data_IF_728005778332
#
_entry.id   IF_728005778332
#
_cell.length_a   1.000
_cell.length_b   1.000
_cell.length_c   1.000
_cell.angle_alpha   90.00
_cell.angle_beta   90.00
_cell.angle_gamma   90.00
#
_symmetry.space_group_name_H-M   'P 1'
#
loop_
_entity.id
_entity.type
_entity.pdbx_description
1 polymer ?
#
# COMPACT_ATOMS: atom_id res chain seq x y z
N UNK A 1 -12.77 13.44 10.37
CA UNK A 1 -12.19 12.51 9.50
C UNK A 1 -11.53 13.01 8.00
N UNK A 2 -10.80 13.03 7.28
CA UNK A 2 -10.22 13.80 6.57
C UNK A 2 -10.26 12.88 5.08
N UNK A 3 -10.84 12.97 4.07
CA UNK A 3 -10.92 12.36 2.82
C UNK A 3 -9.22 12.37 1.91
N UNK A 4 -8.46 11.51 1.95
CA UNK A 4 -7.42 11.75 0.63
C UNK A 4 -7.95 11.10 -0.30
N UNK A 5 -8.10 11.65 -1.20
CA UNK A 5 -8.35 11.23 -2.83
C UNK A 5 -7.14 10.71 -3.52
N UNK A 6 -6.90 9.36 -3.89
CA UNK A 6 -5.74 9.35 -4.93
C UNK A 6 -5.91 8.98 -6.34
N UNK A 7 -5.23 9.21 -7.04
CA UNK A 7 -4.89 8.85 -8.33
C UNK A 7 -4.13 7.47 -8.41
N UNK A 8 -4.66 7.13 -9.47
CA UNK A 8 -3.59 5.37 -10.02
C UNK A 8 -2.09 5.58 -9.60
N UNK A 9 -1.76 6.52 -10.17
CA UNK A 9 -0.57 6.56 -10.37
C UNK A 9 -0.17 6.59 -8.48
N UNK A 10 -0.35 7.62 -7.48
CA UNK A 10 -0.56 7.94 -6.25
C UNK A 10 -0.84 6.40 -5.61
N UNK A 11 -1.59 5.96 -5.69
CA UNK A 11 -2.32 4.75 -5.21
C UNK A 11 -0.82 3.30 -5.45
N UNK A 12 -0.54 3.72 -7.07
CA UNK A 12 0.46 2.94 -6.80
C UNK A 12 1.28 3.75 -6.21
N UNK A 13 2.11 4.28 -6.31
CA UNK A 13 3.03 4.92 -5.41
C UNK A 13 3.18 4.32 -3.80
N UNK A 14 1.91 4.89 -2.95
CA UNK A 14 1.49 3.73 -1.85
C UNK A 14 1.25 2.52 -2.11
N UNK A 15 1.08 1.99 -2.46
CA UNK A 15 1.28 0.04 -3.13
C UNK A 15 2.82 -0.15 -2.68
N UNK A 16 3.54 0.41 -3.55
CA UNK A 16 4.50 0.26 -3.55
C UNK A 16 5.57 0.47 -2.39
N UNK A 17 5.24 1.88 -1.72
CA UNK A 17 5.98 2.18 -0.86
C UNK A 17 5.62 1.21 0.59
N UNK A 18 4.57 0.99 0.44
CA UNK A 18 4.04 -0.25 1.66
C UNK A 18 4.38 -1.81 1.01
N UNK A 19 4.67 -2.02 0.40
CA UNK A 19 5.23 -3.45 0.16
C UNK A 19 7.06 -3.07 0.70
N UNK A 20 7.59 -2.40 0.05
CA UNK A 20 8.79 -2.42 0.21
C UNK A 20 9.06 -1.97 1.67
N UNK A 21 7.88 -1.57 2.67
CA UNK A 21 8.29 -1.48 4.50
C UNK A 21 7.92 -2.65 4.89
N UNK A 22 6.85 -3.32 4.19
CA UNK A 22 6.69 -4.79 4.88
C UNK A 22 7.82 -6.02 4.57
N UNK A 23 8.78 -5.80 3.59
CA UNK A 23 10.04 -6.49 2.87
C UNK A 23 10.72 -6.08 3.50
N UNK A 24 10.94 -5.11 4.61
CA UNK A 24 12.43 -4.36 5.25
C UNK A 24 12.52 -4.91 6.71
N UNK A 25 10.61 -4.72 6.62
CA UNK A 25 10.63 -5.30 8.51
C UNK A 25 10.41 -6.70 9.18
N UNK A 26 11.24 -7.30 10.06
CA UNK A 26 10.99 -8.46 10.10
C UNK A 26 9.98 -8.51 11.33
N UNK A 27 10.50 -9.64 12.56
CA UNK A 27 9.43 -9.57 13.66
C UNK A 27 9.22 -8.18 15.05
N UNK A 28 10.23 -6.90 14.88
CA UNK A 28 10.05 -6.34 15.97
C UNK A 28 9.07 -5.45 15.98
N UNK A 29 8.42 -5.30 14.85
CA UNK A 29 7.11 -4.64 14.51
C UNK A 29 6.08 -5.51 13.77
N UNK A 30 5.71 -6.58 14.40
CA UNK A 30 4.86 -7.97 14.03
C UNK A 30 2.99 -6.94 14.05
N UNK A 31 3.23 -6.24 14.69
CA UNK A 31 1.92 -5.55 14.90
C UNK A 31 1.41 -4.92 13.54
N UNK A 32 2.59 -3.70 13.46
CA UNK A 32 2.55 -2.98 12.65
C UNK A 32 2.48 -3.24 11.39
N UNK A 33 3.51 -3.98 11.35
CA UNK A 33 3.53 -5.14 9.59
C UNK A 33 1.64 -5.82 9.58
N UNK A 34 1.50 -6.23 10.53
CA UNK A 34 0.29 -6.94 10.16
C UNK A 34 -1.10 -5.96 10.03
N UNK A 35 -0.72 -5.01 10.94
CA UNK A 35 -1.87 -3.73 10.33
C UNK A 35 -1.27 -3.04 9.00
N UNK A 36 -0.20 -3.14 8.73
CA UNK A 36 0.43 -2.51 6.99
C UNK A 36 -0.55 -3.45 6.32
N UNK A 37 -0.14 -5.10 6.22
CA UNK A 37 -0.60 -6.23 5.36
C UNK A 37 -2.29 -6.23 5.34
N UNK A 38 -3.27 -5.66 6.54
CA UNK A 38 -4.74 -5.41 6.39
C UNK A 38 -4.68 -4.74 5.86
N UNK A 39 -4.39 -2.86 5.77
CA UNK A 39 -4.16 -2.08 5.32
C UNK A 39 -4.24 -2.59 3.22
N UNK A 40 -3.32 -2.81 3.06
CA UNK A 40 -3.05 -3.30 1.52
C UNK A 40 -4.13 -4.08 1.31
N UNK A 41 -4.65 -4.98 2.06
CA UNK A 41 -5.96 -5.55 1.23
C UNK A 41 -6.93 -4.89 0.59
N UNK A 42 -7.22 -3.37 1.75
CA UNK A 42 -8.16 -3.19 1.46
C UNK A 42 -8.29 -1.90 0.33
N UNK A 43 -7.02 -1.74 0.12
CA UNK A 43 -6.21 -0.84 -1.18
C UNK A 43 -7.05 -1.17 -2.31
N UNK A 44 -7.43 -0.61 -3.19
CA UNK A 44 -7.94 -0.96 -4.84
C UNK A 44 -6.71 -1.30 -5.76
N UNK A 45 -6.86 -2.47 -6.46
CA UNK A 45 -5.67 -2.87 -7.26
C UNK A 45 -5.79 -1.61 -8.24
N UNK A 46 -4.13 -0.35 -8.07
CA UNK A 46 -4.92 0.31 -9.15
C UNK A 46 -4.88 -0.50 -10.07
N UNK A 47 -5.28 0.18 -11.03
CA UNK A 47 -5.63 -0.86 -12.21
C UNK A 47 -4.28 -0.30 -13.43
N UNK A 48 -3.39 -1.59 -13.61
CA UNK A 48 -2.55 -1.06 -14.92
C UNK A 48 -3.12 -0.54 -15.60
N UNK A 49 -2.63 0.90 -15.79
CA UNK A 49 -3.07 1.83 -17.02
C UNK A 49 -1.94 1.21 -17.98
N UNK A 50 -2.60 0.66 -18.48
CA UNK A 50 -1.95 -0.29 -20.15
C UNK A 50 -1.80 1.27 -20.76
N UNK A 51 -0.21 1.52 -20.51
CA UNK A 51 0.29 2.43 -21.57
C UNK A 51 0.26 1.20 -23.26
N UNK A 52 -0.48 2.08 -23.71
CA UNK A 52 -0.98 1.61 -25.64
C UNK A 52 0.12 2.12 -26.24
#
# INVERSE_FOLDING_TARGET
MYTIELQDEELQILRSALRSYLQAFGHNEADLVQAAKTLMLKLPQAVESKAG
#
